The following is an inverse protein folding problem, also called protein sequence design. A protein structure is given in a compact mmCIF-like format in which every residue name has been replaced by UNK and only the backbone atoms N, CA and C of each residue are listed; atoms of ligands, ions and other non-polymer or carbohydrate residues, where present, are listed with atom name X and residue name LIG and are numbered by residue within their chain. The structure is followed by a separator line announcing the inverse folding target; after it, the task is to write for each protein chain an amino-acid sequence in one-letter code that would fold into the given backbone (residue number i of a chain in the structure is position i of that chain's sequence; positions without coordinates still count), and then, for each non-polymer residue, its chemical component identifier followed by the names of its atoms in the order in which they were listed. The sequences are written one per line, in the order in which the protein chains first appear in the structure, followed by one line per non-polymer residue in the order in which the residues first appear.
data_IF_994967465357
#
_entry.id   IF_994967465357
#
_cell.length_a   1.000
_cell.length_b   1.000
_cell.length_c   1.000
_cell.angle_alpha   90.00
_cell.angle_beta   90.00
_cell.angle_gamma   90.00
#
_symmetry.space_group_name_H-M   'P 1'
#
loop_
_entity.id
_entity.type
_entity.pdbx_description
1 polymer ?
#
# COMPACT_ATOMS: atom_id res chain seq x y z
N UNK A 1 -4.81 -26.51 0.82
CA UNK A 1 -4.29 -25.20 0.99
C UNK A 1 -5.19 -23.48 1.00
N UNK A 2 -5.77 -22.73 1.85
CA UNK A 2 -6.49 -22.29 1.44
C UNK A 2 -7.49 -21.47 2.58
N UNK A 3 -6.56 -20.93 3.77
CA UNK A 3 -7.15 -20.15 4.94
C UNK A 3 -6.46 -18.95 5.68
N UNK A 4 -5.97 -17.88 4.70
CA UNK A 4 -5.43 -16.94 5.61
C UNK A 4 -5.83 -15.92 5.19
N UNK A 5 -6.78 -15.39 5.61
CA UNK A 5 -7.94 -14.27 4.78
C UNK A 5 -8.87 -13.83 5.90
N UNK A 6 -8.90 -14.09 7.35
CA UNK A 6 -9.70 -13.84 8.19
C UNK A 6 -9.51 -13.80 9.84
N UNK A 7 -8.00 -12.98 9.87
CA UNK A 7 -7.80 -12.78 11.37
C UNK A 7 -7.10 -11.41 11.03
N UNK A 8 -7.30 -11.35 10.12
CA UNK A 8 -6.00 -9.55 10.44
C UNK A 8 -6.87 -8.30 10.44
N UNK A 9 -7.24 -8.03 11.48
CA UNK A 9 -8.07 -6.81 11.43
C UNK A 9 -8.44 -6.68 12.97
N UNK A 10 -7.48 -5.77 13.66
CA UNK A 10 -7.64 -5.45 15.02
C UNK A 10 -5.92 -4.55 14.76
N UNK A 11 -5.80 -3.43 14.61
CA UNK A 11 -5.09 -2.37 14.83
C UNK A 11 -5.01 -1.00 13.73
N UNK A 12 -5.40 -0.30 14.43
CA UNK A 12 -5.20 1.64 14.04
C UNK A 12 -5.72 1.73 12.68
N UNK A 13 -6.70 1.46 11.53
CA UNK A 13 -7.73 2.68 11.03
C UNK A 13 -9.35 1.92 10.93
N UNK A 14 -9.76 2.88 10.44
CA UNK A 14 -11.37 2.79 10.58
C UNK A 14 -11.95 1.81 9.72
N UNK A 15 -12.47 0.55 10.57
CA UNK A 15 -12.77 -0.59 10.09
C UNK A 15 -13.11 -0.58 9.31
N UNK A 16 -14.05 0.63 8.81
CA UNK A 16 -14.70 0.44 7.52
C UNK A 16 -13.91 0.33 6.10
N UNK A 17 -12.80 0.93 5.74
CA UNK A 17 -11.61 0.92 4.54
C UNK A 17 -10.68 -0.42 5.18
N UNK A 18 -10.51 -1.02 6.29
CA UNK A 18 -9.92 -2.22 5.82
C UNK A 18 -11.12 -3.43 5.50
N UNK A 19 -12.23 -3.42 6.21
CA UNK A 19 -12.93 -4.16 5.16
C UNK A 19 -13.37 -3.89 3.55
N UNK A 20 -12.96 -2.77 3.13
CA UNK A 20 -12.84 -2.58 1.73
C UNK A 20 -11.57 -3.41 1.12
N UNK A 21 -10.50 -3.71 1.78
CA UNK A 21 -9.21 -4.17 1.21
C UNK A 21 -10.03 -5.30 0.47
N UNK A 22 -8.78 -5.11 -0.75
CA UNK A 22 -9.45 -6.30 -2.15
C UNK A 22 -8.94 -7.89 -1.69
N UNK A 23 -9.86 -8.65 -2.02
CA UNK A 23 -8.77 -10.07 -1.40
C UNK A 23 -7.88 -10.45 -2.30
N UNK A 24 -7.73 -9.74 -3.94
CA UNK A 24 -6.72 -10.17 -5.10
C UNK A 24 -6.24 -8.97 -5.42
N UNK A 25 -5.28 -8.79 -6.14
CA UNK A 25 -4.91 -7.56 -6.99
C UNK A 25 -6.46 -6.87 -8.07
N UNK A 26 -6.35 -6.32 -7.54
CA UNK A 26 -7.50 -5.33 -8.46
C UNK A 26 -7.04 -5.29 -10.44
N UNK A 27 -8.25 -5.58 -11.62
CA UNK A 27 -7.86 -5.75 -12.48
C UNK A 27 -7.27 -3.73 -13.07
N UNK A 28 -7.78 -3.32 -12.27
CA UNK A 28 -7.30 -1.84 -12.50
C UNK A 28 -6.09 -1.64 -11.92
N UNK A 29 -4.76 -2.37 -11.52
CA UNK A 29 -3.72 -2.20 -11.41
C UNK A 29 -3.15 -2.65 -13.25
N UNK A 30 -3.47 -3.29 -13.65
CA UNK A 30 -3.03 -2.88 -14.83
C UNK A 30 -2.57 -1.70 -15.33
N UNK A 31 -3.01 -0.31 -15.05
CA UNK A 31 -3.12 1.10 -15.75
C UNK A 31 -2.12 1.39 -14.66
N UNK A 32 -1.20 0.81 -13.75
CA UNK A 32 0.00 1.59 -13.09
C UNK A 32 0.77 2.05 -14.10
N UNK A 33 1.06 3.52 -14.37
CA UNK A 33 2.33 3.90 -15.03
C UNK A 33 3.67 2.93 -14.64
N UNK A 34 4.38 3.50 -15.18
CA UNK A 34 6.05 2.41 -14.66
C UNK A 34 6.43 3.90 -13.67
N UNK A 35 6.30 5.11 -13.49
CA UNK A 35 6.60 5.41 -12.34
C UNK A 35 5.84 5.59 -11.14
N UNK A 36 4.43 4.74 -10.94
CA UNK A 36 3.65 4.33 -10.33
C UNK A 36 4.23 3.26 -9.66
N UNK A 37 4.60 2.38 -10.38
CA UNK A 37 5.38 0.84 -10.17
C UNK A 37 6.59 0.94 -9.64
N UNK A 38 7.66 1.84 -9.72
CA UNK A 38 8.81 2.25 -9.32
C UNK A 38 8.59 3.08 -7.66
N UNK A 39 7.36 4.22 -7.60
CA UNK A 39 6.71 4.45 -6.46
C UNK A 39 6.80 3.22 -5.40
N UNK A 40 5.41 2.36 -6.11
CA UNK A 40 5.34 1.25 -5.23
C UNK A 40 6.33 0.39 -5.07
N UNK A 41 7.67 -0.01 -5.35
CA UNK A 41 9.36 -0.25 -5.59
C UNK A 41 9.41 0.13 -4.08
N UNK A 42 9.49 1.41 -4.42
CA UNK A 42 10.37 2.07 -2.90
C UNK A 42 9.64 1.96 -2.05
N UNK A 43 8.05 2.09 -1.42
CA UNK A 43 7.33 1.38 -0.59
C UNK A 43 7.45 0.19 -0.39
N UNK A 44 8.03 -0.72 -1.13
CA UNK A 44 8.25 -2.04 -0.44
C UNK A 44 9.71 -2.19 -0.27
N UNK A 45 10.73 -1.24 -0.66
CA UNK A 45 12.08 -1.35 -0.28
C UNK A 45 12.09 -0.53 1.05
N UNK A 46 11.21 0.07 1.59
CA UNK A 46 11.17 0.87 2.90
C UNK A 46 10.44 -0.31 4.11
N UNK A 47 9.60 -1.16 3.26
CA UNK A 47 8.92 -1.98 4.79
C UNK A 47 9.62 -3.11 4.69
N UNK A 48 10.63 -3.63 3.40
CA UNK A 48 11.46 -4.52 3.59
C UNK A 48 12.98 -4.34 4.82
N UNK A 49 13.36 -3.05 4.52
CA UNK A 49 14.37 -2.75 5.17
C UNK A 49 14.26 -2.19 7.04
N UNK A 50 12.80 -2.43 7.07
CA UNK A 50 12.54 -2.12 8.26
C UNK A 50 11.71 -3.52 9.27
N UNK A 51 12.34 -3.92 10.34
CA UNK A 51 11.91 -4.74 11.25
C UNK A 51 10.31 -4.48 11.95
N UNK A 52 9.72 -3.28 12.12
CA UNK A 52 9.19 -2.66 12.39
C UNK A 52 8.99 -1.10 12.19
N UNK A 53 7.69 -1.15 11.53
CA UNK A 53 7.59 0.73 11.28
C UNK A 53 6.04 1.23 11.64
N UNK A 54 6.31 1.99 12.35
CA UNK A 54 4.79 2.76 12.86
C UNK A 54 4.33 3.54 11.70
N UNK A 55 2.62 3.89 11.55
CA UNK A 55 1.95 4.33 10.30
C UNK A 55 2.32 5.88 10.23
N UNK A 56 3.03 6.40 11.46
CA UNK A 56 3.65 7.91 11.34
C UNK A 56 4.64 7.85 10.39
N UNK A 57 5.68 6.82 10.77
CA UNK A 57 6.82 7.10 10.24
C UNK A 57 6.51 6.43 8.76
N UNK A 58 6.20 5.71 8.32
CA UNK A 58 5.77 4.98 7.58
C UNK A 58 5.14 6.08 6.35
N UNK A 59 4.08 6.84 7.10
CA UNK A 59 3.63 8.20 6.07
C UNK A 59 4.51 9.40 5.75
N UNK A 60 5.87 9.33 6.57
CA UNK A 60 6.34 10.10 6.25
C UNK A 60 7.60 9.81 5.43
N UNK A 61 7.77 8.21 5.64
CA UNK A 61 8.86 7.90 4.44
C UNK A 61 8.29 7.86 2.98
N UNK A 62 6.73 7.91 3.14
CA UNK A 62 5.83 7.67 1.62
C UNK A 62 5.87 9.00 1.26
N UNK A 63 5.85 10.40 1.89
CA UNK A 63 6.01 11.90 1.30
C UNK A 63 7.50 11.85 1.36
N UNK A 64 8.25 11.57 1.40
CA UNK A 64 9.84 11.71 1.28
C UNK A 64 10.24 10.96 0.01
N UNK A 65 9.79 9.49 -0.34
CA UNK A 65 10.18 8.74 -1.15
C UNK A 65 9.34 9.63 -2.61
N UNK A 66 7.86 10.29 -2.40
CA UNK A 66 7.52 10.91 -3.27
C UNK A 66 8.03 11.86 -4.10
N UNK A 67 8.42 12.81 -2.65
CA UNK A 67 9.29 13.89 -3.01
C UNK A 67 10.77 13.86 -3.72
N UNK A 68 11.03 12.75 -3.53
CA UNK A 68 12.45 12.46 -4.50
C UNK A 68 12.18 12.16 -5.94
N UNK A 69 11.37 11.44 -5.82
CA UNK A 69 10.91 10.82 -7.11
C UNK A 69 10.00 11.71 -8.08
N UNK A 70 9.84 12.90 -7.45
CA UNK A 70 8.79 14.20 -7.82
C UNK A 70 8.02 13.44 -9.00
N UNK A 71 7.24 12.43 -8.11
CA UNK A 71 6.12 11.93 -8.55
C UNK A 71 4.73 12.95 -7.55
N UNK A 72 3.78 13.30 -8.24
CA UNK A 72 2.80 13.79 -8.31
C UNK A 72 1.72 13.49 -6.83
N UNK A 73 1.24 14.23 -6.16
CA UNK A 73 0.60 13.55 -4.71
C UNK A 73 -0.81 12.53 -5.04
N UNK A 74 -1.38 13.06 -6.14
CA UNK A 74 -2.16 12.18 -6.84
C UNK A 74 -1.88 10.96 -7.41
N UNK A 75 -0.50 10.87 -8.58
CA UNK A 75 -0.28 9.48 -8.45
C UNK A 75 0.35 8.69 -7.52
N UNK A 76 1.02 9.02 -6.70
CA UNK A 76 1.34 8.44 -5.62
C UNK A 76 0.61 7.38 -5.14
N UNK A 77 -0.27 8.62 -4.02
CA UNK A 77 -1.65 8.21 -3.30
C UNK A 77 -2.51 7.33 -4.08
N UNK A 78 -2.80 7.38 -5.04
CA UNK A 78 -3.49 7.02 -6.11
C UNK A 78 -3.32 5.44 -6.14
N UNK A 79 -1.71 5.07 -6.47
CA UNK A 79 -1.07 4.01 -7.09
C UNK A 79 -1.52 2.97 -5.86
N UNK A 80 -1.16 3.49 -4.43
CA UNK A 80 -1.56 2.91 -3.42
C UNK A 80 -2.28 1.85 -3.08
N UNK A 81 -3.68 3.32 -3.04
CA UNK A 81 -5.35 2.95 -3.11
C UNK A 81 -5.37 1.56 -4.09
N UNK A 82 -5.05 1.96 -4.89
CA UNK A 82 -5.54 1.29 -6.40
C UNK A 82 -4.99 -0.45 -6.16
N UNK A 83 -4.59 -0.49 -5.88
CA UNK A 83 -3.80 -1.79 -5.60
C UNK A 83 -4.27 -2.64 -4.42
N UNK A 84 -5.05 -2.11 -3.07
CA UNK A 84 -5.45 -2.30 -1.96
C UNK A 84 -6.89 -2.46 -1.92
N UNK A 85 -7.26 -1.58 -2.33
CA UNK A 85 -8.63 -0.65 -2.50
C UNK A 85 -9.47 -0.78 -3.72
N UNK A 86 -8.92 -0.93 -4.74
CA UNK A 86 -9.80 -0.39 -5.74
C UNK A 86 -10.25 1.19 -5.95
N UNK A 87 -9.43 1.96 -5.42
CA UNK A 87 -10.05 3.72 -5.43
C UNK A 87 -9.17 4.41 -5.54
N UNK A 88 -9.87 5.42 -6.30
CA UNK A 88 -8.02 6.70 -6.46
C UNK A 88 -7.67 7.26 -5.09
N UNK A 89 -8.97 7.06 -3.88
CA UNK A 89 -8.62 7.71 -2.73
C UNK A 89 -8.95 6.88 -1.22
N UNK A 90 -8.49 7.28 -0.39
CA UNK A 90 -8.59 6.75 0.98
C UNK A 90 -8.14 7.55 2.30
N UNK A 91 -8.10 6.26 3.21
CA UNK A 91 -7.03 7.35 4.69
C UNK A 91 -6.06 6.98 4.47
N UNK A 92 -5.21 8.50 5.26
CA UNK A 92 -3.43 8.48 5.67
C UNK A 92 -3.10 7.46 4.90
N UNK A 93 -2.03 7.37 4.03
CA UNK A 93 -1.40 5.89 3.57
C UNK A 93 -0.43 5.47 4.43
N UNK A 94 -0.11 6.17 5.18
CA UNK A 94 0.82 5.34 6.44
C UNK A 94 0.36 4.34 7.26
N UNK A 95 -0.50 5.01 7.60
CA UNK A 95 -1.36 4.60 8.69
C UNK A 95 -2.19 3.27 8.25
N UNK A 96 -2.54 3.54 7.41
CA UNK A 96 -3.69 2.59 6.31
C UNK A 96 -2.66 0.79 6.24
N UNK A 97 -1.38 1.32 5.63
CA UNK A 97 -0.32 0.05 5.24
C UNK A 97 -0.03 -0.24 6.59
N UNK A 98 0.52 0.63 7.49
CA UNK A 98 0.96 -0.23 8.55
C UNK A 98 -0.47 -0.87 9.63
N UNK A 99 -1.49 -0.75 9.14
CA UNK A 99 -2.65 -1.75 9.41
C UNK A 99 -3.09 -3.19 8.55
N UNK A 100 -2.14 -3.42 7.78
CA UNK A 100 -2.14 -4.46 6.94
C UNK A 100 -0.78 -5.49 7.32
N UNK A 101 -1.35 -6.65 7.16
CA UNK A 101 -0.26 -7.74 7.42
C UNK A 101 1.14 -7.51 6.50
N UNK A 102 2.49 -7.32 6.62
CA UNK A 102 3.89 -6.82 6.15
C UNK A 102 3.85 -7.61 4.98
N UNK A 103 3.18 -9.13 5.22
CA UNK A 103 4.18 -10.16 4.31
C UNK A 103 2.75 -9.98 3.05
N UNK A 104 1.41 -9.23 2.95
CA UNK A 104 -0.08 -9.20 2.20
C UNK A 104 0.69 -8.16 1.35
N UNK A 105 1.62 -7.03 2.44
CA UNK A 105 1.56 -5.59 1.89
C UNK A 105 2.68 -5.89 0.74
N UNK A 106 3.92 -6.30 0.98
CA UNK A 106 4.79 -6.63 0.01
C UNK A 106 4.56 -7.34 -1.19
N UNK A 107 3.79 -8.57 -1.22
CA UNK A 107 3.15 -9.51 -2.04
C UNK A 107 2.11 -8.94 -2.91
N UNK A 108 1.59 -8.09 -2.17
CA UNK A 108 0.90 -7.13 -3.43
C UNK A 108 1.39 -6.19 -4.13
N UNK A 109 2.36 -5.76 -3.57
CA UNK A 109 3.04 -4.61 -4.32
C UNK A 109 3.94 -5.22 -5.15
N UNK A 110 4.27 -6.37 -5.31
CA UNK A 110 5.05 -7.37 -6.24
C UNK A 110 4.32 -8.26 -7.22
N UNK A 111 3.38 -8.14 -6.71
CA UNK A 111 1.68 -8.61 -7.85
C UNK A 111 1.34 -7.45 -8.91
N UNK A 112 1.69 -6.17 -8.23
CA UNK A 112 1.20 -5.12 -9.35
C UNK A 112 2.12 -4.56 -10.05
N UNK A 113 3.56 -4.12 -9.55
CA UNK A 113 4.54 -3.95 -10.30
C UNK A 113 5.03 -5.06 -11.24
N UNK A 114 4.82 -6.53 -11.12
CA UNK A 114 5.19 -7.05 -12.41
C UNK A 114 4.44 -6.72 -13.95
#
# INVERSE_FOLDING_TARGET
RKKYAKIWLKRFAPERYIFSVQEKLPASAKRLSDGQKEFLSGIKEIVESSKSITGDELHQQIHQLKEKMKISPRDAFSAIYLIFLNKDSGPQAGWFLASLEREFMIKRIEEAIK
#
